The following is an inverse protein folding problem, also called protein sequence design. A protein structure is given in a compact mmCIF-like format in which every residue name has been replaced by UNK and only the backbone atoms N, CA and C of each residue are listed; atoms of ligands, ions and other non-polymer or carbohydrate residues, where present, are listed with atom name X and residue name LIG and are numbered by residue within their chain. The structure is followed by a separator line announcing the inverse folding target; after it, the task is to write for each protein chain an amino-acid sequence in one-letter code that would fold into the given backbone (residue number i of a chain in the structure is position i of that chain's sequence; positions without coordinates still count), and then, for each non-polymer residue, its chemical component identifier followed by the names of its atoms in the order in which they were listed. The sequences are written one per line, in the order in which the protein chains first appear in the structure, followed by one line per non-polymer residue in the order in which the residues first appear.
data_IF_900113250047
#
_entry.id   IF_900113250047
#
_cell.length_a   1.000
_cell.length_b   1.000
_cell.length_c   1.000
_cell.angle_alpha   90.00
_cell.angle_beta   90.00
_cell.angle_gamma   90.00
#
_symmetry.space_group_name_H-M   'P 1'
#
loop_
_entity.id
_entity.type
_entity.pdbx_description
1 polymer ?
#
# COMPACT_ATOMS: atom_id res chain seq x y z
N UNK A 1 9.06 23.80 19.96
CA UNK A 1 8.90 24.70 18.65
C UNK A 1 7.31 24.07 17.62
N UNK A 2 6.45 23.99 17.58
CA UNK A 2 5.82 23.57 16.26
C UNK A 2 6.56 23.70 14.34
N UNK A 3 6.71 21.89 14.35
CA UNK A 3 7.66 22.11 13.47
C UNK A 3 6.09 22.64 12.39
N UNK A 4 6.60 24.17 11.79
CA UNK A 4 5.54 24.07 10.27
C UNK A 4 6.26 23.38 9.17
N UNK A 5 5.72 22.12 9.14
CA UNK A 5 5.85 21.32 8.06
C UNK A 5 5.30 22.26 6.84
N UNK A 6 5.95 22.56 6.36
CA UNK A 6 5.86 23.36 5.12
C UNK A 6 5.36 22.35 3.35
N UNK A 7 4.05 22.24 3.39
CA UNK A 7 3.73 21.41 2.27
C UNK A 7 3.97 22.11 0.96
N UNK A 8 4.51 21.40 -0.05
CA UNK A 8 4.98 21.79 -1.44
C UNK A 8 4.03 21.09 -2.33
N UNK A 9 3.33 21.42 -3.05
CA UNK A 9 2.11 20.53 -4.06
C UNK A 9 2.98 20.99 -5.35
N UNK A 10 3.17 19.78 -6.49
CA UNK A 10 2.96 19.96 -7.59
C UNK A 10 2.70 18.90 -8.72
N UNK A 11 2.48 19.23 -9.60
CA UNK A 11 1.30 18.61 -10.83
C UNK A 11 2.26 18.37 -11.57
N UNK A 12 2.69 16.99 -11.69
CA UNK A 12 3.29 16.20 -13.12
C UNK A 12 2.58 15.25 -13.66
N UNK A 13 2.87 15.06 -15.10
CA UNK A 13 2.41 14.20 -16.25
C UNK A 13 3.77 13.33 -16.45
N UNK A 14 3.88 11.95 -15.76
CA UNK A 14 5.07 11.26 -16.30
C UNK A 14 4.41 9.91 -16.33
N UNK A 15 4.00 9.58 -18.07
CA UNK A 15 2.63 9.04 -18.51
C UNK A 15 1.35 8.78 -18.21
N UNK A 16 1.42 9.28 -16.90
CA UNK A 16 -0.34 9.51 -16.35
C UNK A 16 0.08 10.64 -15.45
N UNK A 17 -1.47 11.36 -15.01
CA UNK A 17 -1.20 12.65 -14.36
C UNK A 17 -0.45 12.31 -12.53
N UNK A 18 0.15 13.02 -12.20
CA UNK A 18 0.53 12.84 -10.64
C UNK A 18 0.58 14.31 -9.70
N UNK A 19 0.15 14.02 -8.39
CA UNK A 19 0.02 14.98 -7.73
C UNK A 19 0.96 14.84 -6.32
N UNK A 20 2.31 15.88 -6.42
CA UNK A 20 3.19 15.17 -5.81
C UNK A 20 2.89 16.11 -4.61
N UNK A 21 3.03 15.49 -2.72
CA UNK A 21 3.44 16.57 -2.05
C UNK A 21 4.90 16.16 -1.68
N UNK A 22 5.32 17.41 -0.63
CA UNK A 22 6.66 17.19 -0.15
C UNK A 22 6.59 18.08 1.35
N UNK A 23 6.43 17.28 2.48
CA UNK A 23 6.40 17.66 3.75
C UNK A 23 7.86 17.94 4.40
N UNK A 24 8.51 18.86 4.75
CA UNK A 24 9.55 18.97 5.59
C UNK A 24 10.61 18.51 4.31
N UNK A 25 11.74 17.54 5.32
CA UNK A 25 13.05 17.26 4.52
C UNK A 25 12.37 15.91 4.37
N UNK A 26 11.94 15.09 2.89
CA UNK A 26 11.88 13.64 2.91
C UNK A 26 12.84 12.90 3.28
N UNK A 27 12.55 11.85 4.16
CA UNK A 27 13.35 10.60 4.55
C UNK A 27 12.24 9.58 4.28
N UNK A 28 11.29 9.77 3.51
CA UNK A 28 10.69 8.70 3.07
C UNK A 28 10.02 9.28 1.67
N UNK A 29 9.50 7.99 0.81
CA UNK A 29 8.52 8.14 -0.18
C UNK A 29 7.08 6.87 -0.10
N UNK A 30 6.13 7.94 -0.27
CA UNK A 30 4.94 6.89 -0.07
C UNK A 30 4.21 7.40 -1.38
N UNK A 31 3.63 6.39 -1.62
CA UNK A 31 3.01 6.24 -3.05
C UNK A 31 1.24 5.55 -3.42
N UNK A 32 0.48 5.83 -3.68
CA UNK A 32 -1.32 5.93 -3.55
C UNK A 32 -1.54 5.98 -5.20
N UNK A 33 -2.11 5.30 -5.98
CA UNK A 33 -3.13 5.38 -6.66
C UNK A 33 -4.24 6.18 -6.32
N UNK A 34 -4.94 7.20 -6.80
CA UNK A 34 -5.93 8.16 -6.92
C UNK A 34 -6.85 8.12 -7.94
N UNK A 35 -7.93 8.05 -7.51
CA UNK A 35 -9.05 8.34 -8.38
C UNK A 35 -9.48 9.78 -8.85
N UNK A 36 -9.69 10.34 -9.78
CA UNK A 36 -9.81 11.28 -10.29
C UNK A 36 -11.28 12.03 -9.28
N UNK A 37 -12.30 11.28 -8.75
CA UNK A 37 -13.19 12.07 -7.78
C UNK A 37 -12.96 12.23 -6.36
N UNK A 38 -11.75 11.72 -5.93
CA UNK A 38 -11.59 11.95 -4.64
C UNK A 38 -10.18 13.27 -4.66
N UNK A 39 -9.77 13.59 -6.26
CA UNK A 39 -9.12 15.28 -6.33
C UNK A 39 -10.39 16.22 -5.74
N UNK A 40 -11.49 16.24 -6.65
CA UNK A 40 -12.68 17.00 -6.51
C UNK A 40 -13.05 17.20 -4.96
N UNK A 41 -12.73 16.28 -4.42
CA UNK A 41 -13.26 16.47 -2.93
C UNK A 41 -12.47 16.94 -1.81
N UNK A 42 -10.78 16.98 -2.32
CA UNK A 42 -10.16 17.92 -1.30
C UNK A 42 -9.72 16.43 -0.09
N UNK A 43 -9.86 15.26 -0.61
CA UNK A 43 -9.40 13.66 -0.26
C UNK A 43 -8.24 13.96 -0.17
N UNK A 44 -7.42 13.92 -0.78
CA UNK A 44 -6.24 13.85 -1.40
C UNK A 44 -5.17 14.92 -0.03
N UNK A 45 -5.89 16.17 -0.51
CA UNK A 45 -4.64 17.42 0.45
C UNK A 45 -5.19 16.65 1.91
N UNK A 46 -6.21 16.34 2.35
CA UNK A 46 -6.72 16.24 3.79
C UNK A 46 -5.97 14.60 4.51
N UNK A 47 -5.98 14.03 3.17
CA UNK A 47 -4.76 12.78 3.63
C UNK A 47 -3.61 13.08 4.31
N UNK A 48 -2.95 14.03 3.40
CA UNK A 48 -1.63 14.44 3.59
C UNK A 48 -1.37 16.04 4.59
N UNK A 49 -2.39 16.32 5.07
CA UNK A 49 -2.60 16.97 5.99
C UNK A 49 -2.34 16.39 7.40
N UNK A 50 -3.15 15.23 7.78
CA UNK A 50 -3.35 14.24 8.54
C UNK A 50 -1.98 13.50 8.95
N UNK A 51 -1.41 13.00 7.89
CA UNK A 51 -0.34 12.46 7.57
C UNK A 51 0.99 13.66 7.98
N UNK A 52 0.71 14.83 7.76
CA UNK A 52 1.85 15.73 7.94
C UNK A 52 2.10 16.20 9.78
N UNK A 53 0.86 16.27 10.32
CA UNK A 53 0.35 15.93 11.33
C UNK A 53 1.25 15.27 12.39
N UNK A 54 1.13 13.88 12.20
CA UNK A 54 1.45 12.98 12.87
C UNK A 54 2.78 12.26 12.60
N UNK A 55 3.07 12.42 11.23
CA UNK A 55 4.14 12.28 11.65
C UNK A 55 5.56 12.63 11.68
N UNK A 56 6.52 11.77 12.74
CA UNK A 56 7.90 11.94 13.05
C UNK A 56 8.56 12.44 12.51
N UNK A 57 8.70 12.32 10.38
CA UNK A 57 10.01 12.74 9.72
C UNK A 57 9.04 13.47 8.80
N UNK A 58 9.92 13.84 7.67
CA UNK A 58 9.38 14.56 6.77
C UNK A 58 9.34 13.35 5.71
N UNK A 59 8.30 13.61 4.36
CA UNK A 59 8.21 12.33 3.35
C UNK A 59 7.65 13.22 1.81
N UNK A 60 7.79 13.07 0.88
CA UNK A 60 7.87 13.01 -0.61
C UNK A 60 6.33 12.43 -0.96
N UNK A 61 4.89 12.33 -0.83
CA UNK A 61 3.49 11.85 -1.26
C UNK A 61 3.19 11.95 -3.21
N UNK A 62 3.41 10.97 -2.90
CA UNK A 62 3.13 10.91 -5.11
C UNK A 62 1.36 9.76 -4.91
N UNK A 63 0.68 11.02 -4.89
CA UNK A 63 -0.71 10.39 -5.30
C UNK A 63 -0.90 9.76 -7.26
N UNK A 64 -1.32 9.43 -7.92
CA UNK A 64 -0.93 9.07 -9.54
C UNK A 64 -2.60 8.79 -9.98
N UNK A 65 -2.78 9.38 -10.83
CA UNK A 65 -4.66 8.70 -11.63
C UNK A 65 -4.59 7.61 -12.15
N UNK A 66 -5.35 7.35 -11.45
CA UNK A 66 -6.02 5.81 -12.36
C UNK A 66 -7.61 5.84 -12.54
N UNK A 67 -7.25 6.21 -13.81
CA UNK A 67 -9.02 7.10 -14.76
C UNK A 67 -10.08 5.85 -14.88
N UNK A 68 -9.49 4.65 -14.95
CA UNK A 68 -10.40 3.25 -14.75
C UNK A 68 -9.95 2.50 -13.49
N UNK A 69 -10.77 2.68 -12.58
CA UNK A 69 -9.93 2.02 -11.37
C UNK A 69 -10.08 0.88 -10.73
N UNK A 70 -10.79 -0.02 -11.37
CA UNK A 70 -10.73 -1.41 -10.90
C UNK A 70 -10.13 -2.08 -12.39
N UNK A 71 -10.17 -1.54 -13.55
CA UNK A 71 -9.01 -2.28 -14.77
C UNK A 71 -7.54 -2.02 -14.03
N UNK A 72 -7.20 -0.46 -13.57
CA UNK A 72 -5.63 -0.74 -13.06
C UNK A 72 -5.37 -1.57 -12.03
N UNK A 73 -5.97 -1.37 -10.92
CA UNK A 73 -5.68 -2.15 -9.92
C UNK A 73 -5.90 -3.28 -9.23
N UNK A 74 -7.33 -4.07 -9.98
CA UNK A 74 -7.97 -5.66 -9.95
C UNK A 74 -6.31 -6.49 -10.60
N UNK A 75 -5.92 -7.38 -9.84
CA UNK A 75 -5.00 -8.42 -10.06
C UNK A 75 -5.27 -9.27 -11.24
N UNK A 76 -6.75 -9.92 -11.04
CA UNK A 76 -7.89 -10.65 -11.78
C UNK A 76 -9.02 -10.20 -11.85
N UNK A 77 -9.61 -10.71 -12.81
CA UNK A 77 -10.87 -10.35 -13.44
C UNK A 77 -11.93 -11.08 -11.85
N UNK A 78 -12.87 -10.15 -11.50
CA UNK A 78 -14.04 -10.67 -10.72
C UNK A 78 -15.84 -10.13 -11.40
N UNK A 79 -16.26 -10.75 -11.66
CA UNK A 79 -17.64 -10.15 -11.73
C UNK A 79 -18.83 -9.73 -10.65
N UNK A 80 -18.32 -9.89 -9.69
CA UNK A 80 -18.81 -9.28 -8.28
C UNK A 80 -18.27 -7.83 -7.87
N UNK A 81 -16.91 -7.34 -8.77
CA UNK A 81 -16.57 -5.94 -8.88
C UNK A 81 -17.17 -5.26 -10.19
N UNK A 82 -16.80 -5.87 -11.27
CA UNK A 82 -17.06 -5.66 -12.71
C UNK A 82 -16.98 -6.59 -13.61
N UNK A 83 -18.16 -7.00 -14.60
CA UNK A 83 -18.27 -7.94 -15.85
C UNK A 83 -17.85 -6.80 -16.88
N UNK A 84 -16.52 -5.87 -17.02
CA UNK A 84 -16.04 -5.57 -17.63
C UNK A 84 -14.61 -6.82 -18.28
N UNK A 85 -14.46 -7.10 -19.44
CA UNK A 85 -13.75 -7.92 -19.12
C UNK A 85 -11.69 -7.42 -19.57
N UNK A 86 -11.94 -6.05 -19.31
CA UNK A 86 -10.76 -5.68 -19.33
C UNK A 86 -10.13 -5.51 -17.73
N UNK A 87 -11.47 -6.08 -16.87
CA UNK A 87 -10.83 -5.72 -15.23
C UNK A 87 -9.66 -7.09 -15.25
N UNK A 88 -9.06 -6.91 -14.11
CA UNK A 88 -7.98 -8.26 -13.79
C UNK A 88 -6.48 -8.28 -15.18
N UNK A 89 -6.77 -7.19 -16.36
CA UNK A 89 -5.70 -7.50 -16.87
C UNK A 89 -4.63 -6.54 -16.70
N UNK A 90 -4.98 -4.89 -16.14
CA UNK A 90 -3.81 -4.13 -16.04
C UNK A 90 -3.22 -3.89 -15.01
N UNK A 91 -3.84 -4.52 -13.80
CA UNK A 91 -2.75 -4.57 -12.61
C UNK A 91 -1.03 -4.60 -12.41
N UNK A 92 -0.74 -5.41 -13.49
CA UNK A 92 0.88 -5.83 -13.93
C UNK A 92 0.92 -4.47 -14.45
N UNK A 93 0.45 -3.80 -15.64
CA UNK A 93 0.98 -2.36 -15.95
C UNK A 93 0.81 -1.48 -14.96
N UNK A 94 0.21 -1.51 -14.50
CA UNK A 94 0.23 -0.07 -13.03
C UNK A 94 1.82 -0.50 -12.11
N UNK A 95 1.81 -1.67 -11.88
CA UNK A 95 2.85 -2.14 -11.15
C UNK A 95 4.23 -1.09 -11.88
N UNK A 96 3.71 -2.06 -13.28
CA UNK A 96 5.61 -2.13 -14.33
C UNK A 96 6.02 -0.18 -14.24
N UNK A 97 4.61 0.71 -14.08
CA UNK A 97 4.65 1.92 -14.20
C UNK A 97 5.31 2.84 -13.12
N UNK A 98 4.79 1.61 -12.28
CA UNK A 98 5.45 2.40 -10.67
C UNK A 98 6.82 1.64 -10.69
N UNK A 99 6.93 1.38 -10.93
CA UNK A 99 8.59 0.50 -10.55
C UNK A 99 9.53 1.07 -11.85
N UNK A 100 9.34 1.20 -13.18
CA UNK A 100 9.75 1.34 -14.63
C UNK A 100 10.14 2.66 -14.99
N UNK A 101 8.87 3.72 -14.05
CA UNK A 101 8.80 5.13 -14.19
C UNK A 101 9.11 6.16 -13.55
N UNK A 102 7.79 5.95 -12.57
CA UNK A 102 7.59 6.40 -10.86
C UNK A 102 8.32 6.62 -10.11
N UNK A 103 9.19 5.64 -9.50
CA UNK A 103 9.96 5.02 -8.71
C UNK A 103 11.72 6.04 -9.08
N UNK A 104 11.70 5.24 -10.47
CA UNK A 104 12.99 5.78 -10.86
C UNK A 104 12.89 7.79 -10.76
N UNK A 105 11.77 8.38 -11.11
CA UNK A 105 11.89 9.78 -11.24
C UNK A 105 11.73 10.76 -9.76
N UNK A 106 11.17 9.70 -8.69
CA UNK A 106 11.12 9.99 -7.27
C UNK A 106 12.75 9.90 -6.79
N UNK A 107 13.25 7.80 -7.30
CA UNK A 107 14.71 8.55 -6.51
C UNK A 107 15.63 8.74 -6.82
N UNK A 108 15.67 9.74 -8.79
CA UNK A 108 16.27 11.25 -9.04
C UNK A 108 16.24 11.96 -8.22
N UNK A 109 14.93 12.77 -7.68
CA UNK A 109 14.83 13.76 -7.17
C UNK A 109 15.32 13.74 -5.69
N UNK A 110 15.20 12.06 -4.64
CA UNK A 110 14.47 11.97 -3.47
C UNK A 110 15.64 11.68 -3.27
N UNK A 111 16.90 10.83 -4.05
CA UNK A 111 17.72 9.91 -3.24
C UNK A 111 16.59 8.36 -2.83
N UNK A 112 17.45 7.26 -2.56
CA UNK A 112 17.20 6.30 -2.78
C UNK A 112 15.82 5.63 -1.25
N UNK A 113 15.56 6.47 -0.64
CA UNK A 113 14.47 6.44 0.46
C UNK A 113 13.85 5.50 0.42
N UNK A 114 13.24 4.58 1.59
CA UNK A 114 12.12 3.55 1.64
C UNK A 114 11.09 4.37 1.31
N UNK A 115 10.71 3.24 0.44
CA UNK A 115 9.13 3.36 -0.10
C UNK A 115 7.96 3.07 0.19
N UNK A 116 6.57 3.69 0.78
CA UNK A 116 5.72 2.85 1.03
C UNK A 116 4.62 3.39 0.03
N UNK A 117 4.04 1.88 0.15
CA UNK A 117 2.99 1.50 -0.99
C UNK A 117 1.33 1.59 -0.13
N UNK A 118 0.56 2.20 -0.36
CA UNK A 118 -0.79 2.01 0.44
C UNK A 118 -2.03 2.79 -0.67
N UNK A 119 -3.09 2.29 0.08
CA UNK A 119 -4.64 2.96 -0.62
C UNK A 119 -5.53 2.81 0.15
N UNK A 120 -6.83 3.00 -0.60
CA UNK A 120 -7.81 2.43 -0.01
C UNK A 120 -8.61 1.51 -0.86
N UNK A 121 -9.61 0.59 -0.09
CA UNK A 121 -10.21 -0.53 -0.95
C UNK A 121 -9.80 -0.79 -1.68
N UNK A 122 -10.23 -1.08 -3.63
CA UNK A 122 -8.98 -1.77 -4.38
C UNK A 122 -7.90 -1.15 -3.94
N UNK A 123 -7.16 0.33 -4.08
CA UNK A 123 -6.05 0.63 -3.69
C UNK A 123 -5.12 -0.18 -2.62
N UNK A 124 -5.84 -0.62 -1.39
CA UNK A 124 -5.23 -1.23 -0.33
C UNK A 124 -4.94 -2.85 -1.02
N UNK A 125 -5.73 -3.28 -1.64
CA UNK A 125 -5.51 -4.65 -2.56
C UNK A 125 -4.36 -4.33 -3.04
N UNK A 126 -4.50 -3.57 -4.27
CA UNK A 126 -3.66 -3.69 -4.88
C UNK A 126 -2.09 -3.50 -4.44
N UNK A 127 -1.81 -2.31 -2.88
CA UNK A 127 -0.66 -1.82 -2.32
C UNK A 127 -0.30 -3.59 -1.63
N UNK A 128 -1.17 -4.51 -1.38
CA UNK A 128 -1.01 -5.72 -1.05
C UNK A 128 -0.02 -6.47 -1.91
N UNK A 129 -1.14 -6.63 -3.52
CA UNK A 129 -0.63 -7.32 -4.26
C UNK A 129 0.46 -7.30 -4.82
N UNK A 130 1.28 -5.42 -5.53
CA UNK A 130 1.94 -4.66 -5.61
C UNK A 130 3.36 -5.63 -4.38
N UNK A 131 3.39 -5.72 -3.31
CA UNK A 131 4.37 -5.83 -2.72
C UNK A 131 4.50 -7.55 -2.16
N UNK A 132 3.25 -8.42 -3.47
CA UNK A 132 3.70 -9.91 -3.51
C UNK A 132 3.77 -10.01 -4.88
N UNK A 133 4.20 -9.06 -5.56
CA UNK A 133 5.08 -9.12 -7.05
C UNK A 133 6.24 -8.19 -7.25
N UNK A 134 6.91 -7.40 -6.13
CA UNK A 134 7.98 -6.92 -6.40
C UNK A 134 8.75 -6.84 -5.11
N UNK A 135 9.87 -6.20 -4.76
CA UNK A 135 10.52 -5.87 -3.26
C UNK A 135 10.96 -4.55 -3.13
N UNK A 136 10.49 -3.36 -4.83
CA UNK A 136 10.52 -2.30 -3.94
C UNK A 136 9.54 -1.36 -3.31
N UNK A 137 8.82 -1.60 -2.12
CA UNK A 137 8.48 -1.75 -1.13
C UNK A 137 8.82 -1.90 0.13
N UNK A 138 9.46 -0.74 0.80
CA UNK A 138 9.95 -1.18 2.37
C UNK A 138 8.70 -1.27 3.68
N UNK A 139 7.55 -1.34 3.65
CA UNK A 139 6.39 -1.12 3.99
C UNK A 139 4.73 -1.16 3.24
N UNK A 140 3.60 -1.24 3.63
CA UNK A 140 2.44 -1.45 2.90
C UNK A 140 1.34 -0.95 3.97
N UNK A 141 0.60 0.22 3.48
CA UNK A 141 -0.14 0.99 4.10
C UNK A 141 -1.83 0.43 3.54
N UNK A 142 -2.48 -0.18 4.12
CA UNK A 142 -3.97 -1.23 3.37
C UNK A 142 -4.99 -0.66 4.32
N UNK A 143 -5.35 0.21 3.76
CA UNK A 143 -6.89 0.49 4.60
C UNK A 143 -8.00 0.05 3.69
N UNK A 144 -9.15 -0.92 4.41
CA UNK A 144 -10.01 -1.12 4.08
C UNK A 144 -10.04 -1.83 2.87
N UNK A 145 -8.95 -2.81 2.85
CA UNK A 145 -8.15 -3.23 0.77
C UNK A 145 -9.96 -4.59 0.89
N UNK A 146 -9.96 -4.48 -0.26
CA UNK A 146 -10.93 -5.29 -1.12
C UNK A 146 -10.44 -6.81 -1.05
N UNK A 147 -10.01 -7.25 -0.08
CA UNK A 147 -9.82 -9.01 0.16
C UNK A 147 -10.92 -9.86 0.17
N UNK A 148 -11.84 -9.73 -0.13
CA UNK A 148 -13.29 -10.20 -0.68
C UNK A 148 -13.63 -10.75 -2.10
N UNK A 149 -12.85 -10.50 -2.46
CA UNK A 149 -12.18 -10.96 -4.12
C UNK A 149 -12.20 -12.80 -4.30
N UNK A 150 -12.56 -13.01 -5.06
CA UNK A 150 -12.11 -14.03 -5.53
C UNK A 150 -10.94 -14.96 -5.63
N UNK A 151 -10.29 -15.82 -4.82
CA UNK A 151 -8.88 -16.08 -5.07
C UNK A 151 -8.18 -15.73 -4.37
N UNK A 152 -8.46 -14.63 -3.68
CA UNK A 152 -7.47 -13.36 -2.32
C UNK A 152 -6.17 -14.45 -1.96
N UNK A 153 -7.13 -15.54 -0.72
CA UNK A 153 -6.97 -16.00 -0.02
C UNK A 153 -5.74 -17.14 -0.40
N UNK A 154 -6.06 -18.05 -1.47
CA UNK A 154 -5.51 -18.63 -1.89
C UNK A 154 -4.03 -18.02 -2.74
N UNK A 155 -4.24 -17.31 -3.21
CA UNK A 155 -3.05 -16.58 -3.93
C UNK A 155 -1.75 -15.54 -2.63
N UNK A 156 -2.64 -15.22 -2.22
CA UNK A 156 -1.93 -14.87 -0.80
C UNK A 156 -1.15 -15.92 -0.10
N UNK A 157 -1.64 -17.00 0.12
CA UNK A 157 -0.91 -17.98 0.79
C UNK A 157 0.29 -18.88 0.05
N UNK A 158 -0.05 -18.36 -1.32
CA UNK A 158 1.14 -18.83 -2.63
C UNK A 158 2.15 -17.82 -2.88
N UNK A 159 2.02 -16.71 -2.69
CA UNK A 159 2.98 -15.47 -2.63
C UNK A 159 3.06 -14.52 -1.54
N UNK A 160 4.08 -15.01 -0.72
CA UNK A 160 4.49 -14.42 0.54
C UNK A 160 4.84 -12.65 0.11
N UNK A 161 4.71 -12.05 0.91
CA UNK A 161 5.06 -10.55 1.02
C UNK A 161 6.78 -10.64 0.34
N UNK A 162 7.52 -9.99 -0.45
CA UNK A 162 8.73 -9.99 -0.97
C UNK A 162 9.14 -8.70 0.25
N UNK A 163 10.64 -8.52 0.44
CA UNK A 163 10.93 -7.72 1.09
C UNK A 163 12.48 -6.93 0.58
N UNK A 164 12.86 -5.47 0.33
CA UNK A 164 13.97 -4.82 0.03
C UNK A 164 15.38 -5.21 0.35
N UNK A 165 15.36 -6.27 1.53
CA UNK A 165 16.62 -7.09 2.53
C UNK A 165 16.46 -8.09 2.08
N UNK A 166 15.70 -8.91 0.97
CA UNK A 166 16.15 -10.12 0.41
C UNK A 166 17.34 -10.33 -0.64
N UNK A 167 17.36 -9.16 -1.40
CA UNK A 167 18.07 -8.89 -2.61
C UNK A 167 19.31 -8.40 -2.17
N UNK A 168 19.72 -7.86 -1.04
CA UNK A 168 21.11 -7.65 -1.06
C UNK A 168 22.38 -8.64 -0.63
N UNK A 169 21.57 -9.75 0.04
CA UNK A 169 22.42 -11.17 0.13
C UNK A 169 22.67 -11.92 -1.02
N UNK A 170 22.44 -11.94 -2.15
CA UNK A 170 22.49 -12.48 -3.75
C UNK A 170 23.77 -12.39 -4.39
N UNK A 171 24.77 -11.21 -4.00
CA UNK A 171 25.53 -11.25 -4.90
C UNK A 171 27.17 -11.06 -3.51
N UNK A 172 27.61 -12.64 -3.87
CA UNK A 172 28.96 -12.82 -3.41
C UNK A 172 28.85 -14.26 -3.59
N UNK A 173 29.10 -15.10 -4.53
CA UNK A 173 29.37 -16.44 -4.51
C UNK A 173 30.03 -17.27 -3.24
N UNK A 174 28.98 -18.50 -2.66
CA UNK A 174 29.81 -18.84 -2.04
C UNK A 174 29.36 -20.38 -2.05
N UNK A 175 29.23 -21.44 -2.28
CA UNK A 175 29.15 -22.45 -2.62
C UNK A 175 28.83 -23.18 -1.55
N UNK A 176 28.04 -23.62 -0.37
CA UNK A 176 27.45 -24.05 0.84
C UNK A 176 26.03 -25.04 0.56
N UNK A 177 26.22 -25.56 1.20
CA UNK A 177 24.89 -27.20 1.00
C UNK A 177 23.50 -26.67 1.22
N UNK A 178 22.95 -26.78 0.31
CA UNK A 178 21.17 -26.61 0.88
C UNK A 178 21.12 -27.67 2.51
N UNK A 179 20.90 -26.74 2.68
CA UNK A 179 20.28 -27.25 4.39
C UNK A 179 19.16 -26.24 5.22
N UNK A 180 17.91 -26.75 5.14
CA UNK A 180 16.72 -26.27 6.09
C UNK A 180 16.45 -24.91 4.94
N UNK A 181 15.33 -24.71 5.04
CA UNK A 181 14.25 -23.61 4.95
C UNK A 181 14.90 -22.46 6.33
N UNK A 182 16.07 -21.76 5.92
CA UNK A 182 16.16 -20.34 6.85
C UNK A 182 14.70 -19.82 7.00
N UNK A 183 13.77 -19.65 7.81
CA UNK A 183 12.72 -18.60 8.26
C UNK A 183 13.31 -17.15 7.79
N UNK A 184 13.51 -16.47 6.80
CA UNK A 184 14.03 -15.36 6.47
C UNK A 184 13.03 -13.84 7.50
N UNK A 185 12.68 -13.76 8.73
CA UNK A 185 11.89 -12.74 9.23
C UNK A 185 12.13 -11.81 8.31
N UNK A 186 11.52 -11.80 7.30
CA UNK A 186 11.38 -10.42 6.60
C UNK A 186 10.40 -9.17 7.73
N UNK A 187 11.13 -8.13 7.92
CA UNK A 187 10.26 -6.80 8.39
C UNK A 187 9.85 -5.72 7.83
N UNK A 188 9.40 -6.39 6.99
CA UNK A 188 8.24 -5.36 5.67
C UNK A 188 6.99 -5.11 7.39
N UNK A 189 6.93 -3.83 7.40
CA UNK A 189 5.90 -3.32 7.89
C UNK A 189 4.09 -3.47 7.28
N UNK A 190 3.24 -3.82 7.92
CA UNK A 190 2.14 -3.91 7.00
C UNK A 190 0.84 -3.51 8.02
N UNK A 191 0.59 -2.39 7.03
CA UNK A 191 -1.11 -1.79 8.18
C UNK A 191 -2.00 -2.33 7.52
N UNK A 192 -3.11 -3.01 8.10
CA UNK A 192 -4.65 -3.35 7.70
C UNK A 192 -5.29 -2.38 8.67
N UNK A 193 -6.49 -2.17 8.13
CA UNK A 193 -7.68 -1.70 8.22
C UNK A 193 -9.02 -1.85 8.11
N UNK A 194 -9.77 -1.63 8.83
CA UNK A 194 -11.56 -2.43 8.35
C UNK A 194 -12.43 -1.51 9.32
N UNK A 195 -13.55 -0.88 8.99
CA UNK A 195 -14.51 -0.12 9.66
C UNK A 195 -15.06 -1.44 9.95
N UNK A 196 -15.99 -1.00 11.35
CA UNK A 196 -16.45 -2.48 12.36
C UNK A 196 -17.83 -2.57 11.70
N UNK A 197 -18.45 -1.94 11.21
CA UNK A 197 -20.06 -1.68 10.01
C UNK A 197 -19.66 -2.76 8.52
N UNK A 198 -18.11 -2.59 8.07
CA UNK A 198 -17.73 -2.81 6.66
C UNK A 198 -18.91 -4.41 6.46
N UNK A 199 -18.46 -5.51 7.56
CA UNK A 199 -18.89 -6.89 7.04
C UNK A 199 -20.61 -7.05 7.99
N UNK A 200 -21.10 -5.80 8.07
CA UNK A 200 -22.44 -5.71 7.92
C UNK A 200 -23.41 -5.90 6.88
N UNK A 201 -22.39 -5.13 5.74
CA UNK A 201 -22.98 -4.65 4.52
C UNK A 201 -24.06 -5.66 3.89
N UNK A 202 -25.40 -5.62 2.93
CA UNK A 202 -26.40 -6.08 2.34
C UNK A 202 -25.81 -7.17 1.27
N UNK A 203 -24.84 -6.92 0.68
CA UNK A 203 -23.61 -7.61 -0.44
C UNK A 203 -23.19 -8.64 0.30
N UNK A 204 -23.47 -9.85 0.10
CA UNK A 204 -23.19 -11.53 0.55
C UNK A 204 -21.68 -11.91 0.15
N UNK A 205 -20.82 -11.73 -0.87
CA UNK A 205 -19.80 -11.42 -0.98
C UNK A 205 -18.89 -10.29 0.11
N UNK A 206 -19.47 -9.23 -0.37
CA UNK A 206 -18.39 -8.26 0.59
C UNK A 206 -18.39 -7.91 1.94
N UNK A 207 -19.29 -8.79 3.07
CA UNK A 207 -19.87 -8.77 3.87
C UNK A 207 -18.66 -9.58 4.79
N UNK A 208 -18.46 -10.74 3.80
CA UNK A 208 -17.03 -11.64 4.23
C UNK A 208 -15.85 -10.94 4.44
N UNK A 209 -15.97 -9.66 4.07
CA UNK A 209 -14.64 -8.86 4.35
C UNK A 209 -14.02 -8.95 5.43
N UNK A 210 -14.25 -8.65 6.78
CA UNK A 210 -14.15 -8.82 7.88
C UNK A 210 -13.72 -10.17 8.34
N UNK A 211 -14.05 -11.33 7.49
CA UNK A 211 -13.17 -12.70 7.84
C UNK A 211 -11.92 -12.75 6.93
N UNK A 212 -11.61 -12.25 5.65
CA UNK A 212 -10.99 -11.91 4.51
C UNK A 212 -10.11 -11.07 5.57
N UNK A 213 -9.88 -10.13 6.21
CA UNK A 213 -9.42 -9.30 6.63
C UNK A 213 -8.48 -10.02 8.04
N UNK A 214 -9.16 -10.46 8.56
CA UNK A 214 -8.58 -11.28 9.46
C UNK A 214 -7.92 -12.83 9.69
N UNK A 215 -8.51 -13.17 8.22
CA UNK A 215 -7.60 -14.31 7.70
C UNK A 215 -6.02 -13.65 7.61
N UNK A 216 -6.70 -12.66 6.34
CA UNK A 216 -4.84 -11.96 5.65
C UNK A 216 -3.88 -11.51 6.98
N UNK A 217 -4.39 -10.97 8.08
CA UNK A 217 -3.54 -10.78 9.07
C UNK A 217 -2.84 -12.10 9.61
N UNK A 218 -3.93 -12.71 10.45
CA UNK A 218 -3.34 -13.99 10.18
C UNK A 218 -2.04 -14.72 9.92
N UNK A 219 -2.03 -14.48 8.65
CA UNK A 219 -1.30 -15.14 7.07
C UNK A 219 -0.12 -14.82 7.46
N UNK A 220 -0.28 -13.40 6.98
CA UNK A 220 1.06 -12.25 7.57
C UNK A 220 1.77 -12.27 8.54
N UNK A 221 1.42 -12.51 9.83
CA UNK A 221 1.76 -12.84 10.85
C UNK A 221 2.78 -13.81 11.32
N UNK A 222 2.24 -15.22 10.35
CA UNK A 222 3.01 -16.78 10.05
C UNK A 222 4.00 -16.37 9.12
N UNK A 223 3.93 -15.70 7.73
CA UNK A 223 5.39 -15.14 6.68
C UNK A 223 5.96 -13.74 7.44
N UNK A 224 5.62 -12.88 8.14
CA UNK A 224 6.42 -11.95 8.91
C UNK A 224 6.59 -12.03 10.37
N UNK A 225 7.39 -11.25 10.83
CA UNK A 225 7.65 -10.79 12.43
C UNK A 225 5.88 -10.72 12.42
N UNK A 226 5.43 -11.13 14.04
CA UNK A 226 4.33 -10.28 14.18
C UNK A 226 3.72 -9.01 14.71
N UNK A 227 5.08 -8.70 14.91
CA UNK A 227 5.25 -7.28 15.43
C UNK A 227 5.47 -6.31 14.20
N UNK A 228 5.74 -6.78 13.01
CA UNK A 228 5.38 -6.22 11.37
C UNK A 228 4.02 -6.01 11.30
N UNK A 229 3.48 -6.64 11.82
CA UNK A 229 1.41 -6.67 11.32
C UNK A 229 0.58 -6.03 12.35
N UNK A 230 0.16 -4.63 12.01
CA UNK A 230 -1.03 -4.55 12.28
C UNK A 230 -2.26 -4.63 11.86
N UNK A 231 -3.51 -4.96 12.63
CA UNK A 231 -4.67 -4.28 11.97
C UNK A 231 -5.35 -3.62 13.18
N UNK A 232 -6.25 -2.75 12.21
CA UNK A 232 -6.59 -1.60 12.84
C UNK A 232 -7.98 -1.98 13.14
N UNK A 233 -9.37 -1.92 13.83
CA UNK A 233 -10.49 -1.51 13.61
C UNK A 233 -10.97 -0.45 13.59
N UNK A 234 -11.97 0.19 12.29
CA UNK A 234 -12.52 2.08 13.12
C UNK A 234 -13.75 1.54 13.42
N UNK A 235 -14.67 2.36 13.79
CA UNK A 235 -15.94 2.58 13.88
C UNK A 235 -16.26 3.37 12.39
N UNK A 236 -17.87 2.68 12.12
CA UNK A 236 -18.01 2.42 10.67
C UNK A 236 -17.79 2.04 9.73
N UNK A 237 -18.78 2.27 8.57
CA UNK A 237 -18.73 1.36 7.26
C UNK A 237 -17.23 1.39 6.62
N UNK A 238 -17.73 1.41 4.86
CA UNK A 238 -16.59 1.45 4.18
C UNK A 238 -16.41 2.69 3.82
N UNK A 239 -17.06 3.53 3.95
CA UNK A 239 -17.26 5.41 3.56
C UNK A 239 -17.36 6.02 4.46
N UNK A 240 -16.77 7.36 4.38
CA UNK A 240 -16.69 8.28 5.08
C UNK A 240 -15.67 9.00 6.06
N UNK A 241 -14.82 8.13 6.02
CA UNK A 241 -13.32 8.33 6.88
C UNK A 241 -12.15 7.90 6.19
N UNK A 242 -12.61 7.28 4.88
CA UNK A 242 -11.19 7.31 3.88
C UNK A 242 -9.76 7.65 3.66
N UNK A 243 -9.67 9.00 3.85
CA UNK A 243 -8.43 9.90 4.01
C UNK A 243 -7.97 9.80 5.86
N UNK A 244 -8.58 9.40 6.73
CA UNK A 244 -8.49 9.34 7.74
C UNK A 244 -7.96 7.66 8.23
N UNK A 245 -8.08 6.92 7.54
CA UNK A 245 -7.75 5.66 7.85
C UNK A 245 -6.23 5.06 7.02
N UNK A 246 -6.40 6.00 5.70
CA UNK A 246 -5.48 5.72 4.78
C UNK A 246 -3.94 6.47 5.35
N UNK A 247 -4.32 7.45 6.35
CA UNK A 247 -3.63 8.64 7.04
C UNK A 247 -2.48 7.96 7.71
N UNK A 248 -3.49 7.43 8.78
CA UNK A 248 -3.09 6.65 10.38
C UNK A 248 -2.51 5.21 9.48
N UNK A 249 -2.65 4.56 8.57
CA UNK A 249 -2.26 3.28 8.14
C UNK A 249 -0.55 3.77 7.35
N UNK A 250 -0.49 5.12 6.96
CA UNK A 250 0.66 5.33 6.53
C UNK A 250 1.62 5.85 7.82
N UNK A 251 0.79 6.75 8.63
CA UNK A 251 2.07 7.25 9.63
C UNK A 251 2.36 5.91 10.22
N UNK A 252 1.46 4.81 10.70
CA UNK A 252 1.84 3.63 11.47
C UNK A 252 3.28 2.59 10.83
N UNK A 253 3.34 3.23 9.17
CA UNK A 253 4.08 2.45 8.54
C UNK A 253 5.51 3.16 8.76
N UNK A 254 5.55 4.65 8.63
CA UNK A 254 6.76 5.34 8.74
C UNK A 254 6.83 5.14 10.28
N UNK A 255 6.57 5.32 11.05
CA UNK A 255 6.67 5.11 13.03
C UNK A 255 7.74 3.82 12.65
N UNK A 256 7.25 2.65 12.59
CA UNK A 256 7.87 1.49 12.19
C UNK A 256 9.08 1.39 11.35
N UNK A 257 9.33 2.10 10.43
CA UNK A 257 10.62 2.00 9.55
C UNK A 257 11.30 3.05 10.69
N UNK A 258 11.50 4.50 11.06
CA UNK A 258 12.26 5.16 11.71
C UNK A 258 11.91 4.23 13.02
N UNK A 259 11.94 3.60 13.45
CA UNK A 259 12.14 3.03 14.94
C UNK A 259 12.87 1.99 14.11
N UNK A 260 13.36 0.93 13.77
CA UNK A 260 14.10 0.35 12.89
C UNK A 260 14.92 1.03 12.49
N UNK A 261 16.13 2.26 12.51
CA UNK A 261 17.20 3.21 11.72
C UNK A 261 18.21 3.53 12.84
#
# INVERSE_FOLDING_TARGET
MPNTNTIFTEEHNIQTPCKLFVVGDPQMLLIQPSARHEEKNDGVQREVDLIAQASPTGFAMVFFDCVEWARALMPWADDAVSRDAEVGRHAPDTLGFIEHTLLPWLRERFGALPCIIGGYSLGGLFALWAARNTDAFTAVAAASPSLWIKGWGEYAAAHPILSPQATAHHSLNTTLPISTPQHITTTTPIHLSLGDREEHCRNQRMKRIGDCVRAEHALLCQQLSPTAVTLRWHEGGHFGAEAERTAEAFVWCIEQIANNT
#
